data_IF_556484164535
#
_entry.id   IF_556484164535
#
_cell.length_a   1.000
_cell.length_b   1.000
_cell.length_c   1.000
_cell.angle_alpha   90.00
_cell.angle_beta   90.00
_cell.angle_gamma   90.00
#
_symmetry.space_group_name_H-M   'P 1'
#
loop_
_entity.id
_entity.type
_entity.pdbx_description
1 polymer ?
#
# COMPACT_ATOMS: atom_id res chain seq x y z
N UNK A 1 11.25 5.41 -2.34
CA UNK A 1 10.52 5.45 -1.10
C UNK A 1 9.81 4.58 -1.63
N UNK A 2 9.34 3.67 -0.60
CA UNK A 2 7.76 2.74 -0.54
C UNK A 2 6.56 3.40 -0.84
N UNK A 3 6.02 3.62 -1.21
CA UNK A 3 4.34 3.96 -0.99
C UNK A 3 3.61 2.74 -1.08
N UNK A 4 3.11 2.27 0.10
CA UNK A 4 2.29 1.18 0.40
C UNK A 4 0.47 1.77 0.55
N UNK A 5 -0.33 1.50 -0.44
CA UNK A 5 -1.36 1.79 -0.47
C UNK A 5 -2.43 0.63 0.05
N UNK A 6 -2.79 0.66 1.16
CA UNK A 6 -3.48 -0.63 1.37
C UNK A 6 -5.02 0.05 1.68
N UNK A 7 -6.54 -0.38 0.60
CA UNK A 7 -7.61 0.15 0.87
C UNK A 7 -7.96 -1.55 1.24
N UNK A 8 -9.60 -1.66 1.62
CA UNK A 8 -10.24 -2.55 2.07
C UNK A 8 -10.05 -3.37 0.51
N UNK A 9 -9.91 -3.49 -0.62
CA UNK A 9 -10.04 -3.60 -1.93
C UNK A 9 -8.95 -4.27 -2.54
N UNK A 10 -7.88 -3.66 -1.95
CA UNK A 10 -6.67 -4.07 -3.01
C UNK A 10 -5.27 -3.13 -2.16
N UNK A 11 -4.29 -4.10 -2.08
CA UNK A 11 -3.12 -3.26 -1.59
C UNK A 11 -1.66 -3.49 -3.06
N UNK A 12 -1.20 -1.92 -2.57
CA UNK A 12 -0.56 -1.46 -3.46
C UNK A 12 0.95 -1.51 -2.96
N UNK A 13 2.08 -2.05 -3.62
CA UNK A 13 3.30 -1.89 -2.84
C UNK A 13 4.03 -0.85 -4.10
N UNK A 14 4.71 0.22 -4.05
CA UNK A 14 5.08 0.89 -5.30
C UNK A 14 5.96 1.66 -4.38
N UNK A 15 7.06 1.21 -5.08
CA UNK A 15 8.99 2.19 -4.78
C UNK A 15 9.31 2.83 -6.13
N UNK A 16 9.60 4.12 -5.71
CA UNK A 16 9.80 5.07 -6.20
C UNK A 16 11.56 5.38 -6.11
N UNK A 17 12.20 6.84 -6.73
CA UNK A 17 13.44 7.33 -6.64
C UNK A 17 12.77 8.05 -4.68
N UNK A 18 13.32 8.98 -4.60
CA UNK A 18 13.60 9.69 -3.49
C UNK A 18 12.48 11.42 -3.82
N UNK A 19 12.67 11.40 -4.93
CA UNK A 19 12.16 12.69 -5.25
C UNK A 19 10.18 12.09 -5.26
N UNK A 20 9.97 10.97 -5.64
CA UNK A 20 9.22 10.01 -5.74
C UNK A 20 7.94 10.66 -7.33
N UNK A 21 9.45 10.66 -8.05
CA UNK A 21 8.56 11.60 -9.71
C UNK A 21 8.62 10.01 -10.41
N UNK A 22 10.15 9.31 -10.22
CA UNK A 22 10.83 8.02 -11.11
C UNK A 22 9.93 6.90 -10.64
N UNK A 23 9.58 6.11 -10.88
CA UNK A 23 9.15 4.38 -10.77
C UNK A 23 9.69 3.39 -10.76
N UNK A 24 10.30 2.85 -10.01
CA UNK A 24 11.77 1.43 -9.45
C UNK A 24 10.67 0.64 -9.95
N UNK A 25 9.25 0.14 -9.06
CA UNK A 25 8.65 -1.26 -9.18
C UNK A 25 7.17 -0.83 -9.01
N UNK A 26 6.41 -1.40 -9.37
CA UNK A 26 4.87 -1.26 -8.98
C UNK A 26 4.08 -2.80 -9.06
N UNK A 27 3.94 -3.30 -7.69
CA UNK A 27 3.00 -4.29 -7.86
C UNK A 27 1.47 -3.88 -6.92
N UNK A 28 0.98 -4.65 -6.98
CA UNK A 28 -0.68 -4.47 -6.45
C UNK A 28 -0.92 -6.37 -5.99
N UNK A 29 -1.55 -6.17 -4.38
CA UNK A 29 -2.35 -7.65 -4.70
C UNK A 29 -3.16 -8.70 -5.56
N UNK A 30 -3.63 -7.57 -6.92
CA UNK A 30 -4.61 -8.22 -7.44
C UNK A 30 -3.57 -8.79 -8.52
N UNK A 31 -2.39 -8.16 -8.66
CA UNK A 31 -1.20 -8.89 -9.75
C UNK A 31 -0.92 -10.67 -8.96
N UNK A 32 -1.08 -10.60 -8.39
CA UNK A 32 -0.68 -11.92 -7.47
C UNK A 32 -1.54 -12.90 -7.33
N UNK A 33 -2.90 -12.96 -7.02
CA UNK A 33 -4.07 -13.38 -7.09
C UNK A 33 -5.13 -13.52 -8.26
N UNK A 34 -5.43 -14.76 -8.59
CA UNK A 34 -6.76 -14.30 -9.39
C UNK A 34 -8.20 -14.50 -9.11
N UNK A 35 -8.19 -14.34 -7.82
CA UNK A 35 -9.60 -13.87 -7.47
C UNK A 35 -10.14 -12.46 -6.78
N UNK A 36 -10.84 -11.67 -7.18
CA UNK A 36 -10.92 -10.46 -7.07
C UNK A 36 -11.03 -9.72 -5.80
N UNK A 37 -11.90 -11.01 -4.81
CA UNK A 37 -11.61 -10.80 -3.66
C UNK A 37 -10.80 -10.77 -2.38
N UNK A 38 -9.37 -11.37 -3.00
CA UNK A 38 -8.49 -11.71 -2.24
C UNK A 38 -7.17 -10.56 -2.67
N UNK A 39 -7.88 -9.78 -3.47
CA UNK A 39 -6.70 -8.78 -3.75
C UNK A 39 -6.09 -7.79 -2.58
N UNK A 40 -7.20 -7.63 -1.28
CA UNK A 40 -6.79 -7.04 -0.39
C UNK A 40 -6.39 -7.84 0.78
N UNK A 41 -6.11 -9.42 0.49
CA UNK A 41 -6.32 -10.34 1.23
C UNK A 41 -4.51 -10.15 2.14
N UNK A 42 -3.78 -10.12 3.42
CA UNK A 42 -2.52 -9.71 3.98
C UNK A 42 -1.59 -10.68 2.89
N UNK A 43 -2.31 -12.01 2.57
CA UNK A 43 -1.12 -12.88 1.42
C UNK A 43 -1.09 -12.13 -0.05
N UNK A 44 -2.05 -11.94 -0.45
CA UNK A 44 -1.59 -11.30 -1.67
C UNK A 44 -0.83 -9.99 -1.58
N UNK A 45 -0.90 -9.49 -0.24
CA UNK A 45 0.10 -8.15 -0.28
C UNK A 45 1.52 -8.64 0.19
N UNK A 46 1.48 -9.84 0.68
CA UNK A 46 3.00 -10.34 1.09
C UNK A 46 3.54 -10.85 -0.14
N UNK A 47 2.75 -11.39 -0.89
CA UNK A 47 3.58 -11.72 -2.21
C UNK A 47 4.02 -10.46 -3.03
N UNK A 48 2.93 -9.34 -3.19
CA UNK A 48 3.66 -8.36 -3.98
C UNK A 48 4.60 -7.78 -3.58
N UNK A 49 4.92 -7.98 -1.81
CA UNK A 49 5.90 -7.04 -0.99
C UNK A 49 7.25 -7.89 -1.48
N UNK A 50 7.14 -8.92 -1.89
CA UNK A 50 8.42 -9.93 -1.92
C UNK A 50 9.11 -9.79 -3.68
N UNK A 51 7.76 -9.94 -4.86
CA UNK A 51 8.48 -9.50 -5.75
C UNK A 51 9.41 -8.00 -5.87
N UNK A 52 8.35 -7.11 -5.33
CA UNK A 52 9.12 -5.87 -5.64
C UNK A 52 10.63 -5.95 -4.62
N UNK A 53 10.50 -6.71 -3.54
CA UNK A 53 11.75 -6.27 -2.86
C UNK A 53 12.92 -7.06 -3.63
N UNK A 54 12.23 -8.31 -3.97
CA UNK A 54 13.38 -9.12 -4.92
C UNK A 54 13.62 -7.83 -6.57
N UNK A 55 13.13 -7.37 -7.12
CA UNK A 55 13.20 -5.98 -8.30
C UNK A 55 13.88 -5.46 -7.80
N UNK A 56 13.85 -4.35 -6.47
CA UNK A 56 14.69 -3.71 -5.85
C UNK A 56 15.78 -4.07 -5.57
N UNK A 57 16.32 -5.18 -5.39
CA UNK A 57 17.54 -5.92 -5.26
C UNK A 57 18.11 -5.93 -5.99
N UNK A 58 17.56 -6.29 -7.76
CA UNK A 58 18.76 -6.38 -8.87
C UNK A 58 18.81 -5.10 -8.97
N UNK A 59 18.15 -4.35 -8.83
CA UNK A 59 18.84 -2.90 -8.87
C UNK A 59 19.59 -1.89 -7.94
N UNK A 60 19.88 -3.00 -6.76
CA UNK A 60 21.16 -2.36 -5.83
C UNK A 60 20.44 -1.39 -4.52
N UNK A 61 19.27 -1.59 -4.79
CA UNK A 61 18.33 -0.46 -3.30
C UNK A 61 18.26 -1.64 -2.55
N UNK A 62 19.34 -1.10 -1.38
CA UNK A 62 19.42 -1.64 -0.26
C UNK A 62 18.68 -1.56 1.31
N UNK A 63 17.90 -0.20 0.58
CA UNK A 63 17.18 0.40 2.02
C UNK A 63 15.81 1.47 1.61
N UNK A 64 14.87 1.50 2.08
CA UNK A 64 13.52 1.52 2.03
C UNK A 64 13.14 2.73 2.89
N UNK A 65 12.76 3.92 2.25
CA UNK A 65 11.61 4.75 3.39
C UNK A 65 9.77 4.47 3.21
N UNK A 66 8.91 4.28 4.07
CA UNK A 66 8.15 3.87 4.05
C UNK A 66 6.65 4.81 3.86
N UNK A 67 6.15 5.09 3.15
CA UNK A 67 4.71 5.75 3.59
C UNK A 67 3.42 4.91 2.85
N UNK A 68 3.46 4.88 4.60
CA UNK A 68 1.95 4.32 4.33
C UNK A 68 0.41 5.06 4.00
N UNK A 69 -0.78 4.34 3.15
CA UNK A 69 -1.68 5.27 2.99
C UNK A 69 -2.31 4.65 2.74
N UNK A 70 -3.96 4.78 3.68
CA UNK A 70 -5.31 4.27 3.89
C UNK A 70 -5.81 5.02 2.45
N UNK A 71 -7.13 4.79 2.14
CA UNK A 71 -7.81 5.29 0.99
C UNK A 71 -7.78 7.05 1.41
N UNK A 72 -8.58 7.36 2.38
CA UNK A 72 -8.44 8.44 2.88
C UNK A 72 -9.53 9.36 2.37
N UNK A 73 -9.10 10.79 2.52
CA UNK A 73 -10.31 11.89 1.76
C UNK A 73 -11.90 11.48 2.45
N UNK A 74 -12.96 11.57 2.18
CA UNK A 74 -14.14 11.54 2.53
C UNK A 74 -14.62 9.81 2.60
N UNK A 75 -13.39 9.13 2.38
CA UNK A 75 -13.47 7.36 2.65
C UNK A 75 -12.91 6.95 4.09
N UNK A 76 -12.80 5.46 4.13
CA UNK A 76 -12.20 5.53 5.01
C UNK A 76 -10.61 5.76 5.71
N UNK A 77 -10.18 5.92 6.73
CA UNK A 77 -9.11 6.54 7.15
C UNK A 77 -8.22 5.78 7.58
N UNK A 78 -8.48 4.26 7.51
CA UNK A 78 -8.09 3.65 8.52
C UNK A 78 -7.39 2.58 7.27
N UNK A 79 -6.15 2.01 7.46
CA UNK A 79 -5.40 1.26 6.54
C UNK A 79 -6.18 -0.42 5.98
N UNK A 80 -6.16 -0.55 5.15
CA UNK A 80 -6.51 -2.06 4.82
C UNK A 80 -6.02 -2.98 5.51
N UNK A 81 -6.40 -4.56 5.70
CA UNK A 81 -5.65 -5.62 5.98
C UNK A 81 -4.16 -5.77 5.45
N UNK A 82 -4.17 -5.63 3.93
CA UNK A 82 -2.91 -5.83 3.73
C UNK A 82 -1.86 -5.14 3.95
N UNK A 83 -2.14 -3.62 4.73
CA UNK A 83 -0.50 -2.62 5.27
C UNK A 83 0.17 -3.55 5.70
N UNK A 84 -0.40 -4.00 6.85
CA UNK A 84 1.14 -4.98 7.93
C UNK A 84 1.73 -6.07 7.50
N UNK A 85 1.06 -6.75 6.48
CA UNK A 85 1.84 -8.02 5.96
C UNK A 85 2.59 -7.25 4.65
N UNK A 86 2.06 -6.28 4.15
CA UNK A 86 2.90 -5.77 3.19
C UNK A 86 4.22 -5.60 3.59
N UNK A 87 4.35 -4.31 5.11
CA UNK A 87 5.29 -3.80 5.27
C UNK A 87 6.16 -4.82 6.14
N UNK A 88 5.72 -5.84 6.85
CA UNK A 88 6.27 -7.13 7.18
C UNK A 88 7.12 -8.32 6.33
N UNK A 89 6.53 -8.23 5.73
CA UNK A 89 6.79 -8.91 4.15
C UNK A 89 8.52 -8.25 3.60
N UNK A 90 8.26 -6.70 3.30
CA UNK A 90 10.01 -6.08 3.42
C UNK A 90 10.41 -6.04 4.01
N UNK A 91 10.65 -6.04 5.47
CA UNK A 91 11.46 -6.70 6.08
C UNK A 91 12.03 -7.78 6.69
N UNK A 92 11.26 -8.76 6.05
CA UNK A 92 11.53 -9.99 5.83
C UNK A 92 12.38 -10.54 4.81
N UNK A 93 12.14 -9.76 4.05
CA UNK A 93 12.90 -9.80 2.54
C UNK A 93 14.66 -9.11 2.56
N UNK A 94 15.04 -8.94 3.81
CA UNK A 94 15.99 -8.10 3.74
C UNK A 94 16.46 -6.96 3.62
N UNK A 95 15.08 -6.12 3.32
CA UNK A 95 15.41 -4.99 3.05
C UNK A 95 15.53 -3.78 4.01
N UNK A 96 16.61 -3.08 4.52
CA UNK A 96 16.83 -2.06 5.62
C UNK A 96 15.28 -1.21 5.75
N UNK A 97 14.65 -1.10 6.67
CA UNK A 97 13.40 -0.22 6.72
C UNK A 97 13.72 1.09 7.22
N UNK A 98 13.48 2.35 6.71
CA UNK A 98 14.21 3.58 7.07
C UNK A 98 13.14 4.09 7.88
N UNK A 99 12.70 5.62 7.55
CA UNK A 99 11.70 6.58 8.35
C UNK A 99 10.20 5.57 7.98
N UNK A 100 9.14 5.38 8.86
CA UNK A 100 7.66 4.91 8.59
C UNK A 100 6.95 5.90 8.89
N UNK A 101 6.30 6.51 7.67
CA UNK A 101 5.39 7.41 7.66
C UNK A 101 4.10 7.48 7.63
N UNK A 102 2.65 7.76 8.22
CA UNK A 102 1.55 7.27 7.28
C UNK A 102 1.10 9.24 6.82
N UNK A 103 0.93 8.81 5.53
CA UNK A 103 0.83 9.67 4.42
C UNK A 103 -0.51 9.99 4.04
N UNK A 104 -1.96 9.02 4.83
CA UNK A 104 -3.03 8.98 4.46
C UNK A 104 -3.60 10.02 4.27
N UNK A 105 -4.19 10.93 3.28
CA UNK A 105 -4.64 11.88 3.20
C UNK A 105 -5.94 12.44 4.29
N UNK A 106 -5.80 13.18 5.11
CA UNK A 106 -6.64 14.20 5.80
C UNK A 106 -7.13 14.92 5.57
N UNK A 107 -7.96 15.41 5.15
CA UNK A 107 -8.70 17.32 4.44
C UNK A 107 -9.05 17.43 5.78
N UNK A 108 -8.81 19.20 5.42
CA UNK A 108 -8.89 19.99 6.58
C UNK A 108 -10.60 20.04 7.05
N UNK A 109 -11.36 19.58 5.87
CA UNK A 109 -12.75 19.76 5.39
C UNK A 109 -12.94 18.90 4.97
N UNK A 110 -14.20 18.36 4.59
CA UNK A 110 -14.47 17.38 4.10
C UNK A 110 -15.88 17.46 3.07
N UNK A 111 -15.82 17.00 1.73
CA UNK A 111 -16.77 17.34 0.74
C UNK A 111 -17.96 15.79 1.54
N UNK A 112 -19.46 16.47 1.15
CA UNK A 112 -20.07 15.05 0.98
C UNK A 112 -19.65 13.76 0.81
N UNK A 113 -19.55 13.18 1.71
CA UNK A 113 -19.21 11.47 1.65
C UNK A 113 -20.38 10.30 0.75
N UNK A 114 -20.18 9.83 0.01
CA UNK A 114 -21.04 8.91 -1.24
C UNK A 114 -21.62 8.12 -0.31
N UNK A 115 -22.78 8.35 -0.48
CA UNK A 115 -24.17 7.21 0.39
C UNK A 115 -25.66 8.30 1.05
N UNK A 116 -26.49 7.80 0.97
CA UNK A 116 -27.35 8.40 1.24
C UNK A 116 -26.97 9.13 2.45
N UNK A 117 -28.23 10.02 2.93
CA UNK A 117 -28.23 10.97 4.22
C UNK A 117 -28.16 9.80 5.54
N UNK A 118 -28.96 8.37 5.25
CA UNK A 118 -29.14 7.62 6.23
C UNK A 118 -28.29 6.14 5.89
N UNK A 119 -26.74 6.21 5.28
CA UNK A 119 -25.94 5.61 5.13
C UNK A 119 -26.20 4.23 3.75
N UNK A 120 -25.48 3.17 3.91
CA UNK A 120 -25.72 2.27 3.28
C UNK A 120 -26.16 1.46 4.21
N UNK A 121 -27.46 1.38 3.82
CA UNK A 121 -28.03 -0.29 4.70
C UNK A 121 -27.86 -1.28 3.92
N UNK A 122 -27.53 -2.67 4.18
CA UNK A 122 -26.86 -3.98 3.82
C UNK A 122 -29.13 -4.65 3.93
#
# INVERSE_FOLDING_TARGET
VAHIYASFNDTFVHVTDLSGRETIARVTGGMKVKADRDEASPYAAMLAAQDVAEKCKTLGITALHIKLRATGGNKTKTPGPGAQSALRALARSSMKIGRIEDVTPIPSDSTRRKGGRRGRRL
#
